data_IF_467627012232
#
_entry.id   IF_467627012232
#
_cell.length_a   1.000
_cell.length_b   1.000
_cell.length_c   1.000
_cell.angle_alpha   90.00
_cell.angle_beta   90.00
_cell.angle_gamma   90.00
#
_symmetry.space_group_name_H-M   'P 1'
#
loop_
_entity.id
_entity.type
_entity.pdbx_description
1 polymer ?
#
# COMPACT_ATOMS: atom_id res chain seq x y z
N UNK A 1 5.20 -15.98 14.95
CA UNK A 1 5.62 -17.39 14.49
C UNK A 1 6.93 -18.01 14.98
N UNK A 2 6.64 -19.37 15.48
CA UNK A 2 8.05 -19.63 16.11
C UNK A 2 8.23 -21.13 15.18
N UNK A 3 9.31 -20.72 14.61
CA UNK A 3 10.07 -22.36 14.10
C UNK A 3 10.76 -22.59 15.03
N UNK A 4 10.44 -24.35 15.64
CA UNK A 4 10.94 -24.99 16.62
C UNK A 4 11.84 -25.87 15.98
N UNK A 5 12.88 -26.20 16.40
CA UNK A 5 14.04 -26.73 16.04
C UNK A 5 15.01 -27.81 17.50
N UNK A 6 15.12 -28.55 16.92
CA UNK A 6 15.82 -29.68 18.03
C UNK A 6 17.63 -29.46 17.53
N UNK A 7 17.86 -28.96 19.08
CA UNK A 7 19.06 -28.30 19.20
C UNK A 7 20.02 -29.80 19.51
N UNK A 8 21.48 -29.17 19.61
CA UNK A 8 23.09 -30.23 19.93
C UNK A 8 22.18 -31.71 20.57
N UNK A 9 21.40 -30.79 21.79
CA UNK A 9 21.07 -31.87 23.37
C UNK A 9 19.61 -32.44 23.14
N UNK A 10 19.34 -32.33 21.36
CA UNK A 10 17.94 -33.16 21.38
C UNK A 10 16.86 -32.17 21.71
N UNK A 11 16.66 -31.03 22.59
CA UNK A 11 15.82 -30.14 23.38
C UNK A 11 15.08 -29.21 21.78
N UNK A 12 13.84 -29.28 22.41
CA UNK A 12 12.88 -28.29 21.50
C UNK A 12 13.08 -27.36 21.98
N UNK A 13 13.63 -26.29 20.95
CA UNK A 13 13.96 -25.16 21.18
C UNK A 13 12.94 -23.96 19.96
N UNK A 14 12.68 -23.25 20.32
CA UNK A 14 11.56 -22.05 19.96
C UNK A 14 12.17 -21.01 19.43
N UNK A 15 12.40 -20.08 18.48
CA UNK A 15 13.51 -18.53 18.78
C UNK A 15 12.27 -17.68 17.98
N UNK A 16 12.85 -16.80 17.83
CA UNK A 16 11.92 -15.65 17.22
C UNK A 16 12.62 -15.09 16.59
N UNK A 17 13.96 -15.34 16.26
CA UNK A 17 15.34 -14.83 14.84
C UNK A 17 15.06 -15.68 13.59
N UNK A 18 13.86 -15.23 13.26
CA UNK A 18 13.78 -16.02 12.34
C UNK A 18 13.90 -15.78 10.80
N UNK A 19 14.82 -15.08 10.52
CA UNK A 19 15.27 -14.03 9.45
C UNK A 19 16.05 -15.01 9.01
N UNK A 20 17.16 -15.96 9.81
CA UNK A 20 17.89 -16.61 9.11
C UNK A 20 17.38 -18.24 8.41
N UNK A 21 16.14 -18.61 9.12
CA UNK A 21 15.51 -19.38 8.74
C UNK A 21 14.45 -19.35 7.49
N UNK A 22 14.31 -18.24 6.99
CA UNK A 22 13.41 -17.65 5.85
C UNK A 22 14.21 -18.14 4.36
N UNK A 23 14.12 -18.96 3.52
CA UNK A 23 14.20 -19.31 1.99
C UNK A 23 14.58 -17.36 1.05
N UNK A 24 15.35 -17.60 0.59
CA UNK A 24 15.73 -16.38 -0.54
C UNK A 24 15.32 -17.45 -2.27
N UNK A 25 14.78 -18.26 -2.32
CA UNK A 25 14.71 -19.37 -3.12
C UNK A 25 13.08 -19.26 -3.26
N UNK A 26 13.02 -18.48 -4.19
CA UNK A 26 11.25 -18.20 -4.40
C UNK A 26 10.83 -18.07 -6.22
N UNK A 27 9.53 -18.08 -5.92
CA UNK A 27 8.68 -18.36 -7.29
C UNK A 27 7.90 -16.79 -7.99
N UNK A 28 8.41 -16.00 -6.80
CA UNK A 28 7.93 -14.57 -6.92
C UNK A 28 7.70 -13.54 -7.71
N UNK A 29 7.24 -12.85 -8.50
CA UNK A 29 7.23 -11.61 -9.52
C UNK A 29 6.97 -10.38 -8.95
N UNK A 30 7.38 -9.38 -9.39
CA UNK A 30 6.69 -8.22 -9.67
C UNK A 30 5.60 -7.88 -9.61
N UNK A 31 4.84 -7.46 -8.64
CA UNK A 31 3.29 -7.25 -8.70
C UNK A 31 2.12 -8.29 -7.94
N UNK A 32 2.97 -8.73 -7.91
CA UNK A 32 2.25 -10.65 -7.14
C UNK A 32 2.02 -9.88 -5.68
N UNK A 33 0.95 -10.67 -5.22
CA UNK A 33 0.31 -9.95 -3.62
C UNK A 33 0.51 -10.82 -2.83
N UNK A 34 1.10 -11.24 -2.02
CA UNK A 34 1.47 -12.33 -1.16
C UNK A 34 0.95 -11.80 0.37
N UNK A 35 0.75 -13.18 1.31
CA UNK A 35 0.26 -13.04 2.01
C UNK A 35 1.26 -13.01 3.33
N UNK A 36 2.00 -11.80 4.56
CA UNK A 36 3.30 -12.08 4.91
C UNK A 36 2.92 -11.64 6.44
N UNK A 37 3.82 -12.34 7.29
CA UNK A 37 3.31 -12.03 8.90
C UNK A 37 5.13 -11.28 9.49
N UNK A 38 4.58 -9.82 9.70
CA UNK A 38 5.91 -9.12 10.62
C UNK A 38 6.76 -10.01 11.64
N UNK A 39 7.30 -9.87 11.54
CA UNK A 39 8.36 -10.80 12.58
C UNK A 39 9.53 -9.85 13.47
N UNK A 40 9.95 -8.33 12.97
CA UNK A 40 10.44 -7.79 13.60
C UNK A 40 10.87 -6.26 12.62
N UNK A 41 10.76 -5.49 13.34
CA UNK A 41 10.82 -3.49 13.12
C UNK A 41 12.17 -2.96 13.34
N UNK A 42 12.90 -2.49 12.60
CA UNK A 42 13.77 -1.56 12.76
C UNK A 42 13.24 -0.02 12.31
N UNK A 43 13.95 0.43 13.10
CA UNK A 43 13.47 2.03 12.60
C UNK A 43 13.88 2.88 11.36
N UNK A 44 14.97 2.50 11.60
CA UNK A 44 16.07 2.94 10.29
C UNK A 44 15.51 2.16 8.95
N UNK A 45 15.62 0.65 9.16
CA UNK A 45 14.88 -0.31 7.50
C UNK A 45 13.36 -0.74 6.76
N UNK A 46 12.96 -0.37 8.37
CA UNK A 46 11.42 -0.40 7.84
C UNK A 46 10.98 -1.70 8.54
N UNK A 47 10.26 -3.10 8.21
CA UNK A 47 9.70 -3.92 9.23
C UNK A 47 10.10 -5.10 7.74
N UNK A 48 10.43 -6.10 8.78
CA UNK A 48 10.75 -7.48 8.41
C UNK A 48 9.78 -8.60 8.25
N UNK A 49 9.40 -9.32 6.92
CA UNK A 49 8.68 -9.92 7.06
C UNK A 49 8.88 -11.38 6.79
N UNK A 50 7.68 -12.49 7.02
CA UNK A 50 8.22 -13.90 6.56
C UNK A 50 6.67 -13.70 5.35
N UNK A 51 7.29 -13.81 4.66
CA UNK A 51 6.25 -14.00 3.44
C UNK A 51 5.90 -15.59 2.90
N UNK A 52 4.57 -15.83 3.05
CA UNK A 52 4.40 -17.11 2.89
C UNK A 52 4.79 -17.83 4.34
N UNK A 53 5.27 -17.59 5.36
CA UNK A 53 5.79 -18.40 6.55
C UNK A 53 7.17 -18.64 6.21
N UNK A 54 7.61 -18.42 4.99
CA UNK A 54 8.89 -19.10 4.25
C UNK A 54 9.51 -18.34 3.39
N UNK A 55 9.44 -17.02 2.93
CA UNK A 55 10.30 -16.37 2.29
C UNK A 55 10.68 -15.60 2.78
N UNK A 56 11.65 -14.33 2.57
CA UNK A 56 12.48 -13.42 3.15
C UNK A 56 11.63 -12.19 2.62
N UNK A 57 11.04 -11.09 3.20
CA UNK A 57 10.39 -10.18 2.78
C UNK A 57 10.70 -8.51 3.37
N UNK A 58 10.76 -7.48 3.41
CA UNK A 58 10.91 -6.59 3.86
C UNK A 58 10.37 -5.66 3.45
N UNK A 59 9.14 -4.59 4.11
CA UNK A 59 9.14 -3.27 3.78
C UNK A 59 9.46 -2.38 4.21
N UNK A 60 10.29 -1.15 3.20
CA UNK A 60 10.76 0.01 3.53
C UNK A 60 10.03 0.90 4.38
N UNK A 61 10.81 1.69 5.01
CA UNK A 61 10.40 2.31 6.28
C UNK A 61 9.20 3.42 5.66
N UNK A 62 9.83 3.99 4.15
CA UNK A 62 8.89 5.15 3.06
C UNK A 62 7.82 4.14 3.24
N UNK A 63 7.80 2.81 2.84
CA UNK A 63 6.02 2.51 2.83
C UNK A 63 5.35 2.02 3.79
N UNK A 64 6.07 2.68 4.74
CA UNK A 64 4.75 2.49 6.43
C UNK A 64 4.61 3.46 6.64
N UNK A 65 3.09 3.63 6.47
CA UNK A 65 2.64 4.68 6.84
C UNK A 65 1.36 4.71 8.18
N UNK A 66 1.08 3.44 8.09
CA UNK A 66 0.35 2.96 9.92
C UNK A 66 1.34 2.69 10.83
N UNK A 67 1.05 2.37 11.87
CA UNK A 67 1.72 1.62 12.72
C UNK A 67 1.38 -0.06 12.66
N UNK A 68 2.45 -0.86 12.57
CA UNK A 68 2.83 -2.44 12.15
C UNK A 68 2.71 -2.88 13.47
N UNK A 69 2.84 -3.83 14.02
CA UNK A 69 3.65 -4.20 14.76
C UNK A 69 3.53 -5.93 14.40
N UNK A 70 4.46 -6.39 15.40
CA UNK A 70 5.39 -7.59 14.95
C UNK A 70 4.04 -8.71 15.50
N UNK A 71 3.72 -9.76 14.68
CA UNK A 71 2.93 -11.20 14.89
C UNK A 71 1.70 -10.59 14.01
N UNK A 72 1.48 -9.06 13.58
CA UNK A 72 0.90 -8.88 12.67
C UNK A 72 0.57 -9.38 10.40
N UNK A 73 -0.14 -10.04 10.68
CA UNK A 73 -0.29 -10.36 8.80
C UNK A 73 -0.84 -9.85 7.92
N UNK A 74 -0.44 -9.28 7.46
CA UNK A 74 -0.15 -8.57 6.28
C UNK A 74 -0.71 -9.16 4.32
N UNK A 75 -1.66 -8.28 3.94
CA UNK A 75 -1.52 -8.49 2.63
C UNK A 75 -0.27 -7.36 1.90
N UNK A 76 0.79 -7.75 1.23
CA UNK A 76 1.39 -7.06 1.01
C UNK A 76 1.69 -7.71 -0.65
N UNK A 77 1.87 -5.92 -1.90
CA UNK A 77 2.66 -6.24 -3.40
C UNK A 77 3.91 -6.58 -3.01
N UNK A 78 4.17 -7.03 -3.84
CA UNK A 78 6.19 -7.02 -4.07
C UNK A 78 5.84 -6.05 -5.21
N UNK A 79 7.07 -5.12 -4.72
CA UNK A 79 7.28 -4.18 -5.29
C UNK A 79 8.48 -4.36 -6.37
N UNK A 80 9.49 -5.43 -5.84
CA UNK A 80 10.81 -5.23 -6.14
C UNK A 80 11.61 -6.79 -6.01
N UNK A 81 12.04 -7.72 -6.69
CA UNK A 81 12.71 -8.62 -6.32
C UNK A 81 14.41 -7.98 -5.90
N UNK A 82 14.96 -8.22 -4.96
CA UNK A 82 16.36 -7.94 -5.31
C UNK A 82 17.01 -9.23 -5.71
N UNK A 83 18.62 -8.98 -6.00
CA UNK A 83 19.35 -9.48 -6.51
C UNK A 83 19.60 -11.25 -5.71
N UNK A 84 20.04 -10.69 -4.17
CA UNK A 84 20.21 -11.60 -2.83
C UNK A 84 18.81 -12.42 -2.90
N UNK A 85 17.70 -12.60 -3.71
CA UNK A 85 16.66 -13.09 -3.81
C UNK A 85 15.82 -12.43 -2.32
N UNK A 86 16.05 -11.27 -2.12
CA UNK A 86 14.93 -10.68 -1.41
C UNK A 86 13.84 -10.19 -1.57
N UNK A 87 12.89 -10.21 -1.10
CA UNK A 87 11.49 -9.27 -1.38
C UNK A 87 11.20 -8.07 -1.08
N UNK A 88 11.50 -6.96 -1.70
CA UNK A 88 10.72 -5.84 -0.97
C UNK A 88 8.95 -5.57 -1.26
N UNK A 89 8.50 -5.36 -0.25
CA UNK A 89 7.11 -5.14 -0.28
C UNK A 89 6.68 -3.74 -0.13
N UNK A 90 5.65 -3.53 0.09
CA UNK A 90 4.67 -2.61 -0.26
C UNK A 90 2.95 -3.30 0.69
N UNK A 91 2.25 -2.46 1.29
CA UNK A 91 0.97 -2.38 1.67
C UNK A 91 0.34 -1.67 0.82
N UNK A 92 0.79 -1.10 -0.38
CA UNK A 92 -0.05 -0.13 -0.89
C UNK A 92 0.54 -0.46 -2.15
N UNK A 93 -1.27 -0.43 -3.46
CA UNK A 93 -1.47 -0.62 -4.90
C UNK A 93 -0.47 0.22 -5.04
N UNK A 94 -0.38 -0.03 -6.44
CA UNK A 94 0.32 1.16 -7.34
C UNK A 94 -0.58 2.68 -7.42
N UNK A 95 0.69 3.46 -7.49
CA UNK A 95 -0.19 5.02 -7.63
C UNK A 95 -1.25 5.14 -8.75
N UNK A 96 -0.92 4.71 -9.53
CA UNK A 96 -1.84 4.52 -10.61
C UNK A 96 -3.21 4.27 -10.51
N UNK A 97 -3.06 2.85 -10.48
CA UNK A 97 -4.94 2.44 -9.41
C UNK A 97 -5.61 2.70 -8.69
N UNK A 98 -4.47 3.46 -7.77
CA UNK A 98 -5.26 4.46 -6.80
C UNK A 98 -5.57 5.80 -7.31
N UNK A 99 -5.20 6.25 -8.75
CA UNK A 99 -5.60 7.61 -9.22
C UNK A 99 -6.60 7.44 -10.11
N UNK A 100 -6.57 6.32 -10.13
CA UNK A 100 -8.05 5.40 -11.57
C UNK A 100 -9.55 5.21 -10.51
N UNK A 101 -9.43 4.52 -9.10
CA UNK A 101 -9.92 4.54 -8.14
C UNK A 101 -10.20 5.62 -7.46
N UNK A 102 -9.33 6.82 -7.41
CA UNK A 102 -10.18 8.43 -6.15
C UNK A 102 -10.86 9.43 -7.74
N UNK A 103 -10.21 9.09 -9.03
CA UNK A 103 -10.71 9.18 -10.08
C UNK A 103 -12.40 8.99 -10.26
N UNK A 104 -12.65 7.80 -10.14
CA UNK A 104 -14.12 7.14 -10.38
C UNK A 104 -14.71 7.55 -9.21
N UNK A 105 -14.42 7.66 -8.03
CA UNK A 105 -15.27 8.19 -7.03
C UNK A 105 -15.49 9.62 -7.04
N UNK A 106 -14.75 10.58 -7.65
CA UNK A 106 -14.78 11.85 -8.07
C UNK A 106 -16.02 11.57 -9.26
N UNK A 107 -16.01 10.95 -10.06
CA UNK A 107 -16.80 11.23 -11.26
C UNK A 107 -18.26 10.47 -10.84
N UNK A 108 -18.50 9.33 -9.49
CA UNK A 108 -19.88 9.19 -9.31
C UNK A 108 -20.27 9.98 -8.32
N UNK A 109 -19.23 10.82 -7.73
CA UNK A 109 -20.21 11.50 -6.64
C UNK A 109 -20.23 13.19 -7.49
N UNK A 110 -19.85 13.29 -8.85
CA UNK A 110 -20.07 14.33 -9.64
C UNK A 110 -21.30 13.96 -10.25
N UNK A 111 -21.78 12.84 -10.33
CA UNK A 111 -22.89 12.24 -10.83
C UNK A 111 -23.96 12.39 -10.12
N UNK A 112 -23.64 12.43 -8.69
CA UNK A 112 -24.51 12.63 -7.65
C UNK A 112 -24.93 13.73 -7.36
N UNK A 113 -24.06 14.72 -7.98
CA UNK A 113 -25.04 16.14 -7.87
C UNK A 113 -24.84 16.87 -8.96
N UNK A 114 -25.42 16.09 -9.80
CA UNK A 114 -26.33 16.57 -11.35
C UNK A 114 -25.37 16.83 -12.00
N UNK A 115 -24.13 16.39 -12.16
CA UNK A 115 -22.87 16.65 -13.35
C UNK A 115 -22.28 17.95 -12.97
N UNK A 116 -22.00 18.33 -11.19
CA UNK A 116 -21.12 19.08 -10.96
C UNK A 116 -21.30 18.97 -9.50
N UNK A 117 -19.66 19.16 -9.29
CA UNK A 117 -19.19 18.77 -7.96
C UNK A 117 -19.34 21.03 -7.45
N UNK A 118 -19.39 21.04 -6.41
CA UNK A 118 -20.14 22.63 -6.32
C UNK A 118 -18.41 23.16 -5.43
N UNK A 119 -17.18 22.19 -5.90
CA UNK A 119 -15.86 23.01 -5.44
C UNK A 119 -14.98 22.20 -6.58
N UNK A 120 -13.85 22.53 -6.26
CA UNK A 120 -12.90 22.94 -7.07
C UNK A 120 -11.13 22.29 -7.08
N UNK A 121 -10.17 22.50 -7.96
CA UNK A 121 -9.06 22.08 -6.87
C UNK A 121 -8.45 22.39 -5.60
N UNK A 122 -8.89 24.24 -5.52
CA UNK A 122 -8.67 25.06 -4.58
C UNK A 122 -9.59 24.55 -3.60
N UNK A 123 -10.40 23.94 -3.05
CA UNK A 123 -11.07 23.73 -2.22
C UNK A 123 -10.01 23.60 -1.03
N UNK A 124 -10.54 23.75 0.71
CA UNK A 124 -10.06 23.55 1.95
C UNK A 124 -9.84 22.33 2.23
N UNK A 125 -8.55 21.49 2.49
CA UNK A 125 -8.77 19.86 2.76
C UNK A 125 -10.12 19.36 3.35
N UNK A 126 -10.27 20.18 4.72
CA UNK A 126 -11.19 19.64 5.28
C UNK A 126 -12.71 19.60 4.14
N UNK A 127 -13.05 20.27 3.50
CA UNK A 127 -13.81 19.86 2.62
C UNK A 127 -13.99 18.83 1.54
N UNK A 128 -12.73 18.45 1.04
CA UNK A 128 -12.64 17.46 -0.17
C UNK A 128 -12.52 16.17 0.62
N UNK A 129 -12.32 15.90 2.19
CA UNK A 129 -11.72 15.18 3.06
C UNK A 129 -13.64 14.50 3.99
N UNK A 130 -14.16 15.78 3.66
CA UNK A 130 -15.17 15.13 4.47
C UNK A 130 -16.61 14.75 3.32
N UNK A 131 -16.30 15.47 2.29
CA UNK A 131 -17.11 15.01 1.18
C UNK A 131 -16.76 13.89 0.00
N UNK A 132 -15.07 13.88 -0.19
CA UNK A 132 -14.93 12.59 -0.68
C UNK A 132 -14.06 11.13 -0.08
N UNK A 133 -13.73 11.39 1.73
CA UNK A 133 -12.83 10.93 2.31
C UNK A 133 -11.08 10.86 1.86
N UNK A 134 -11.17 11.77 0.73
CA UNK A 134 -9.81 12.14 0.02
C UNK A 134 -8.78 12.95 0.76
N UNK A 135 -7.74 12.97 0.79
CA UNK A 135 -6.64 14.21 1.19
C UNK A 135 -6.72 14.72 -0.23
N UNK A 136 -6.29 16.21 -0.36
CA UNK A 136 -6.12 17.25 -1.46
C UNK A 136 -5.15 17.14 -2.11
N UNK A 137 -4.28 16.24 -1.43
CA UNK A 137 -3.15 15.60 -2.60
C UNK A 137 -3.76 14.58 -3.81
N UNK A 138 -4.39 13.57 -3.16
CA UNK A 138 -5.10 12.49 -3.79
C UNK A 138 -6.06 12.94 -4.85
N UNK A 139 -6.93 13.80 -4.39
CA UNK A 139 -8.28 14.46 -5.03
C UNK A 139 -7.35 15.45 -6.28
N UNK A 140 -6.43 16.39 -6.03
CA UNK A 140 -5.64 16.96 -7.12
C UNK A 140 -5.05 16.02 -8.23
N UNK A 141 -4.83 14.65 -7.94
CA UNK A 141 -4.07 13.66 -8.60
C UNK A 141 -5.16 13.07 -9.65
N UNK A 142 -6.06 13.12 -8.97
CA UNK A 142 -7.66 12.36 -9.47
C UNK A 142 -7.85 13.50 -10.79
N UNK A 143 -8.12 14.44 -10.12
CA UNK A 143 -9.02 15.86 -10.89
C UNK A 143 -7.66 15.70 -12.09
N UNK A 144 -6.71 16.09 -12.24
CA UNK A 144 -5.80 16.56 -12.92
C UNK A 144 -6.05 15.19 -14.35
N UNK A 145 -6.16 13.77 -13.96
CA UNK A 145 -6.14 12.64 -14.27
C UNK A 145 -7.85 13.08 -15.43
N UNK A 146 -8.61 13.02 -14.57
CA UNK A 146 -9.79 13.42 -15.43
C UNK A 146 -10.08 14.18 -16.16
N UNK A 147 -8.93 15.52 -16.22
CA UNK A 147 -9.01 16.85 -17.04
C UNK A 147 -8.09 15.92 -18.12
N UNK A 148 -6.86 15.48 -18.15
CA UNK A 148 -6.24 15.06 -19.16
C UNK A 148 -7.38 14.16 -20.60
N UNK A 149 -7.50 13.45 -19.44
CA UNK A 149 -8.57 12.45 -20.56
C UNK A 149 -9.94 12.96 -20.72
N UNK A 150 -9.96 14.03 -20.83
CA UNK A 150 -11.38 15.15 -20.96
C UNK A 150 -12.62 14.75 -20.80
N UNK A 151 -12.94 14.38 -19.42
CA UNK A 151 -13.90 14.04 -18.98
C UNK A 151 -14.94 14.85 -18.11
N UNK A 152 -14.20 15.85 -17.55
CA UNK A 152 -14.61 17.20 -16.79
C UNK A 152 -14.10 18.50 -17.06
N UNK A 153 -14.48 19.59 -16.81
CA UNK A 153 -14.20 20.76 -16.92
C UNK A 153 -14.04 21.39 -15.53
N UNK A 154 -12.83 22.18 -15.35
CA UNK A 154 -12.18 22.76 -13.97
C UNK A 154 -13.11 24.44 -14.05
N UNK A 155 -13.99 24.88 -13.39
CA UNK A 155 -14.67 26.52 -13.74
C UNK A 155 -14.19 26.94 -12.07
N UNK A 156 -14.00 28.37 -11.93
CA UNK A 156 -14.09 28.83 -10.43
C UNK A 156 -15.11 28.27 -9.82
N UNK A 157 -16.08 27.73 -9.80
CA UNK A 157 -17.51 27.41 -8.81
C UNK A 157 -17.56 25.89 -8.60
N UNK A 158 -16.63 25.43 -9.50
CA UNK A 158 -17.03 23.64 -9.05
C UNK A 158 -15.97 22.94 -10.43
N UNK A 159 -16.62 21.88 -10.31
CA UNK A 159 -15.76 20.62 -11.39
C UNK A 159 -16.97 20.27 -12.41
N UNK A 160 -16.97 20.29 -13.56
CA UNK A 160 -18.78 20.04 -13.82
C UNK A 160 -18.07 18.62 -15.20
N UNK A 161 -19.04 17.48 -15.16
CA UNK A 161 -18.74 16.46 -16.07
C UNK A 161 -18.98 17.21 -17.75
N UNK A 162 -17.95 16.61 -18.31
CA UNK A 162 -18.20 17.26 -19.84
C UNK A 162 -18.83 16.09 -20.90
#
# INVERSE_FOLDING_TARGET
>A
MYKRQIDKSDRLCATMKIGKLLSTDHHFKVNDWVHATVYNINPDHGAFVAVEDQFLGRIPKREIHNKIVIGEQLNLRVTKVNEDGKLSLSPHEKAYLQIDRDAKLIMDTIESYDGRLPFNDKARPATIERELGLSKAAFKRAVGRLLKDGLITITDNGILKK
#
